data_IF_728524890434
#
_entry.id   IF_728524890434
#
_cell.length_a   1.000
_cell.length_b   1.000
_cell.length_c   1.000
_cell.angle_alpha   90.00
_cell.angle_beta   90.00
_cell.angle_gamma   90.00
#
_symmetry.space_group_name_H-M   'P 1'
#
loop_
_entity.id
_entity.type
_entity.pdbx_description
1 polymer ?
#
# COMPACT_ATOMS: atom_id res chain seq x y z
N UNK A 1 -16.74 -2.99 10.08
CA UNK A 1 -15.37 -3.33 10.74
C UNK A 1 -14.31 -2.39 10.03
N UNK A 2 -13.99 -1.42 10.47
CA UNK A 2 -12.96 -0.06 10.47
C UNK A 2 -11.51 -0.54 10.23
N UNK A 3 -10.85 -0.51 9.63
CA UNK A 3 -9.47 -1.30 9.06
C UNK A 3 -8.76 -0.50 9.88
N UNK A 4 -7.71 -0.83 10.62
CA UNK A 4 -6.56 0.17 10.74
C UNK A 4 -5.28 -0.46 11.32
N UNK A 5 -4.48 0.99 11.42
CA UNK A 5 -3.26 0.58 11.35
C UNK A 5 -2.07 0.24 12.13
N UNK A 6 -2.31 -0.99 12.27
CA UNK A 6 -1.56 -2.07 13.35
C UNK A 6 -0.53 -1.15 13.54
N UNK A 7 0.68 -0.92 12.99
CA UNK A 7 1.60 -0.66 13.12
C UNK A 7 1.73 0.74 14.24
N UNK A 8 0.97 1.86 13.39
CA UNK A 8 0.78 2.84 13.84
C UNK A 8 0.13 2.94 15.06
N UNK A 9 -1.36 2.55 15.26
CA UNK A 9 -1.04 1.94 17.02
C UNK A 9 -0.21 1.71 18.01
N UNK A 10 0.85 0.33 16.98
CA UNK A 10 2.08 0.32 18.41
C UNK A 10 2.77 1.45 18.92
N UNK A 11 3.24 2.27 17.68
CA UNK A 11 3.90 3.32 17.99
C UNK A 11 3.17 4.38 18.42
N UNK A 12 2.10 5.01 18.23
CA UNK A 12 1.15 5.96 19.79
C UNK A 12 1.08 5.46 20.63
N UNK A 13 0.56 4.21 20.70
CA UNK A 13 0.94 3.23 22.56
C UNK A 13 2.06 3.67 22.92
N UNK A 14 2.97 3.73 22.30
CA UNK A 14 4.48 3.81 22.90
C UNK A 14 5.10 4.58 23.05
N UNK A 15 4.43 5.99 22.45
CA UNK A 15 4.29 7.23 22.58
C UNK A 15 3.88 8.21 23.80
N UNK A 16 2.78 6.93 24.46
CA UNK A 16 1.47 7.36 25.21
C UNK A 16 2.51 6.69 26.76
N UNK A 17 3.62 6.21 26.53
CA UNK A 17 3.89 5.31 27.49
C UNK A 17 3.02 3.61 28.07
N UNK A 18 1.77 3.73 27.57
CA UNK A 18 1.03 2.67 27.75
C UNK A 18 1.76 1.02 27.22
N UNK A 19 1.64 0.08 28.33
CA UNK A 19 1.85 -1.42 27.81
C UNK A 19 0.59 -2.13 27.20
N UNK A 20 1.11 -2.96 26.50
CA UNK A 20 -0.20 -3.61 25.70
C UNK A 20 -1.81 -3.95 26.66
N UNK A 21 -1.70 -4.39 28.17
CA UNK A 21 -1.91 -4.78 29.28
C UNK A 21 -2.70 -3.83 29.49
N UNK A 22 -2.13 -2.59 29.42
CA UNK A 22 -2.62 -1.21 29.91
C UNK A 22 -3.61 -0.19 29.24
N UNK A 23 -3.31 -0.90 27.88
CA UNK A 23 -4.71 -0.37 26.83
C UNK A 23 -5.40 -1.41 26.83
N UNK A 24 -5.36 -2.96 27.33
CA UNK A 24 -6.13 -3.80 27.09
C UNK A 24 -7.19 -3.79 28.38
N UNK A 25 -6.76 -2.91 29.37
CA UNK A 25 -8.08 -2.72 30.42
C UNK A 25 -8.53 -1.54 30.49
N UNK A 26 -8.49 -1.06 30.16
CA UNK A 26 -8.73 0.69 30.06
C UNK A 26 -9.89 0.35 29.18
N UNK A 27 -9.57 -0.38 27.89
CA UNK A 27 -11.01 -0.76 27.30
C UNK A 27 -11.66 -1.72 27.46
N UNK A 28 -11.35 -2.26 28.42
CA UNK A 28 -11.86 -4.00 29.13
C UNK A 28 -11.95 -4.86 28.01
N UNK A 29 -10.65 -5.37 27.19
CA UNK A 29 -10.57 -6.36 26.12
C UNK A 29 -9.27 -7.26 26.90
N UNK A 30 -9.08 -8.48 26.33
CA UNK A 30 -7.48 -9.23 26.69
C UNK A 30 -6.58 -8.01 25.46
N UNK A 31 -5.72 -8.40 26.27
CA UNK A 31 -3.84 -8.32 25.94
C UNK A 31 -3.72 -8.76 24.83
N UNK A 32 -4.52 -10.28 24.46
CA UNK A 32 -4.53 -11.18 22.86
C UNK A 32 -4.96 -9.99 21.83
N UNK A 33 -6.42 -9.40 22.01
CA UNK A 33 -7.29 -9.04 21.06
C UNK A 33 -6.06 -7.16 21.03
N UNK A 34 -5.43 -6.89 21.50
CA UNK A 34 -4.63 -5.37 21.20
C UNK A 34 -3.54 -5.96 20.35
N UNK A 35 -3.24 -7.09 20.86
CA UNK A 35 -2.23 -7.64 20.04
C UNK A 35 -2.24 -7.95 18.46
N UNK A 36 -3.63 -8.97 18.52
CA UNK A 36 -3.99 -9.03 17.17
C UNK A 36 -4.00 -7.79 16.00
N UNK A 37 -4.87 -6.93 16.54
CA UNK A 37 -5.05 -5.59 16.17
C UNK A 37 -3.62 -4.60 15.72
N UNK A 38 -2.50 -4.54 16.78
CA UNK A 38 -1.58 -4.27 16.43
C UNK A 38 -0.46 -4.98 15.13
N UNK A 39 -1.02 -5.87 15.14
CA UNK A 39 -0.39 -6.89 13.83
C UNK A 39 -1.35 -6.91 13.01
N UNK A 40 -2.66 -6.29 13.09
CA UNK A 40 -3.20 -6.42 11.75
C UNK A 40 -3.85 -7.95 11.29
N UNK A 41 -3.88 -8.80 12.03
CA UNK A 41 -4.40 -10.15 12.38
C UNK A 41 -6.04 -9.82 12.48
N UNK A 42 -6.30 -9.06 13.35
CA UNK A 42 -8.05 -8.94 13.36
C UNK A 42 -7.99 -7.06 12.98
N UNK A 43 -9.35 -7.08 12.99
CA UNK A 43 -9.68 -5.51 13.03
C UNK A 43 -10.67 -5.26 14.03
N UNK A 44 -10.63 -4.25 14.68
CA UNK A 44 -11.94 -3.92 15.65
C UNK A 44 -13.16 -3.92 15.39
N UNK A 45 -13.86 -3.62 16.02
CA UNK A 45 -15.58 -2.80 15.92
C UNK A 45 -15.18 -1.39 15.85
N UNK A 46 -16.15 -0.69 15.28
CA UNK A 46 -15.94 0.92 15.08
C UNK A 46 -16.53 0.85 17.40
N UNK A 47 -16.87 0.61 17.49
CA UNK A 47 -17.23 0.68 19.14
C UNK A 47 -15.73 0.77 19.84
N UNK A 48 -14.58 -0.17 19.24
CA UNK A 48 -13.81 -0.82 20.14
C UNK A 48 -12.64 0.49 19.54
N UNK A 49 -12.90 0.84 18.29
CA UNK A 49 -12.11 1.72 17.59
C UNK A 49 -11.85 3.31 18.07
N UNK A 50 -13.22 3.73 18.47
CA UNK A 50 -13.57 4.60 18.97
C UNK A 50 -12.98 4.94 20.51
N UNK A 51 -12.76 4.13 21.26
CA UNK A 51 -12.77 4.04 22.29
C UNK A 51 -10.59 4.21 22.16
N UNK A 52 -9.75 3.01 21.44
CA UNK A 52 -8.87 3.02 21.31
C UNK A 52 -8.45 4.88 21.04
N UNK A 53 -9.39 5.17 19.87
CA UNK A 53 -9.04 6.81 19.91
C UNK A 53 -9.08 7.98 21.03
N UNK A 54 -9.97 7.54 21.85
CA UNK A 54 -10.09 8.38 22.58
C UNK A 54 -9.14 8.39 24.00
N UNK A 55 -8.61 6.92 24.37
CA UNK A 55 -7.96 6.62 25.29
C UNK A 55 -6.49 7.73 24.86
N UNK A 56 -6.05 7.09 23.47
CA UNK A 56 -4.71 7.14 23.14
C UNK A 56 -5.05 9.32 22.05
N UNK A 57 -6.04 9.87 22.96
CA UNK A 57 -6.49 10.96 22.11
C UNK A 57 -5.95 11.60 20.93
N UNK A 58 -6.34 10.52 19.49
CA UNK A 58 -6.03 10.56 18.75
C UNK A 58 -7.29 10.87 17.76
N UNK A 59 -7.04 11.52 16.62
CA UNK A 59 -8.30 11.27 15.53
C UNK A 59 -8.29 10.11 15.04
N UNK A 60 -9.21 9.43 14.74
CA UNK A 60 -10.08 8.19 14.01
C UNK A 60 -8.73 8.40 12.21
N UNK A 61 -9.03 9.26 11.70
CA UNK A 61 -8.36 9.23 10.43
C UNK A 61 -6.71 9.43 10.79
N UNK A 62 -6.21 9.25 11.27
CA UNK A 62 -4.57 8.90 11.92
C UNK A 62 -4.51 7.38 12.13
N UNK A 63 -5.42 6.51 12.52
CA UNK A 63 -5.36 4.84 12.46
C UNK A 63 -5.70 4.21 11.46
N UNK A 64 -7.21 5.05 10.89
CA UNK A 64 -7.71 4.34 10.10
C UNK A 64 -6.71 4.44 8.21
N UNK A 65 -6.91 3.14 7.80
CA UNK A 65 -6.67 2.53 6.62
C UNK A 65 -7.63 2.73 6.24
N UNK A 66 -8.41 3.74 5.19
CA UNK A 66 -8.95 3.90 4.13
C UNK A 66 -8.43 3.08 2.84
N UNK A 67 -9.47 2.59 2.06
CA UNK A 67 -9.44 1.49 1.06
C UNK A 67 -9.83 2.54 0.14
N UNK A 68 -9.03 2.98 -0.58
CA UNK A 68 -8.95 4.03 -2.08
C UNK A 68 -9.32 3.30 -3.24
N UNK A 69 -9.56 2.20 -3.39
CA UNK A 69 -9.44 1.28 -4.26
C UNK A 69 -8.44 1.19 -5.00
N UNK A 70 -7.50 2.13 -4.94
CA UNK A 70 -6.31 2.14 -5.74
C UNK A 70 -4.87 1.86 -5.12
N UNK A 71 -4.22 0.86 -5.78
CA UNK A 71 -2.77 0.38 -5.06
C UNK A 71 -1.91 1.42 -5.24
N UNK A 72 -1.49 1.96 -4.77
CA UNK A 72 -0.20 2.47 -5.28
C UNK A 72 1.18 2.39 -5.90
N UNK A 73 1.41 1.24 -5.01
CA UNK A 73 2.48 0.40 -5.58
C UNK A 73 2.10 -0.14 -6.85
N UNK A 74 1.32 -0.56 -7.09
CA UNK A 74 1.33 -0.91 -8.64
C UNK A 74 0.86 0.41 -9.49
N UNK A 75 0.09 1.29 -9.29
CA UNK A 75 -0.67 2.69 -9.73
C UNK A 75 -1.85 2.53 -10.83
N UNK A 76 -2.42 1.25 -10.22
CA UNK A 76 -3.87 1.15 -10.76
C UNK A 76 -4.76 0.73 -9.50
N UNK A 77 -6.26 0.57 -10.29
CA UNK A 77 -7.36 1.07 -9.48
C UNK A 77 -7.87 -0.90 -9.54
N UNK A 78 -8.70 -1.07 -8.73
CA UNK A 78 -9.40 -2.32 -8.84
C UNK A 78 -9.90 -2.69 -10.05
N UNK A 79 -10.80 -1.99 -10.57
CA UNK A 79 -11.54 -2.03 -11.79
C UNK A 79 -10.44 -2.12 -13.01
N UNK A 80 -8.88 -1.46 -13.25
CA UNK A 80 -8.51 -2.21 -14.22
C UNK A 80 -7.81 -3.88 -13.99
N UNK A 81 -7.51 -3.99 -12.53
CA UNK A 81 -7.32 -5.31 -12.70
C UNK A 81 -8.12 -6.32 -12.76
N UNK A 82 -9.16 -6.10 -12.25
CA UNK A 82 -10.59 -6.82 -12.75
C UNK A 82 -10.80 -6.75 -14.14
N UNK A 83 -10.70 -6.08 -15.14
CA UNK A 83 -10.77 -6.04 -16.68
C UNK A 83 -9.69 -6.63 -17.39
N UNK A 84 -8.55 -6.61 -16.85
CA UNK A 84 -6.76 -7.16 -17.20
C UNK A 84 -7.45 -8.63 -16.60
N UNK A 85 -7.67 -9.09 -15.43
CA UNK A 85 -7.91 -10.64 -15.47
C UNK A 85 -9.26 -11.64 -16.35
N UNK A 86 -10.20 -10.07 -16.69
CA UNK A 86 -11.80 -10.72 -17.51
C UNK A 86 -10.56 -10.85 -18.86
N UNK A 87 -10.08 -10.38 -19.68
CA UNK A 87 -9.51 -10.51 -20.78
C UNK A 87 -8.12 -10.98 -21.11
N UNK A 88 -7.53 -11.67 -19.88
CA UNK A 88 -6.56 -13.05 -19.75
C UNK A 88 -5.27 -11.88 -20.13
N UNK A 89 -5.49 -10.69 -19.58
CA UNK A 89 -4.10 -9.97 -19.68
C UNK A 89 -2.84 -10.81 -18.93
N UNK A 90 -1.85 -11.42 -19.55
CA UNK A 90 -1.04 -11.92 -18.28
C UNK A 90 0.22 -11.17 -19.31
N UNK A 91 0.94 -10.75 -18.14
CA UNK A 91 2.03 -10.28 -18.19
C UNK A 91 3.15 -10.89 -18.31
N UNK A 92 3.97 -11.03 -18.93
CA UNK A 92 4.95 -12.16 -19.21
C UNK A 92 6.49 -11.66 -18.93
N UNK A 93 6.01 -10.62 -18.50
CA UNK A 93 7.87 -9.75 -17.82
C UNK A 93 7.14 -8.67 -17.16
N UNK A 94 8.01 -8.28 -16.23
CA UNK A 94 8.25 -7.01 -15.20
C UNK A 94 8.56 -5.99 -16.25
N UNK A 95 8.41 -4.42 -16.48
CA UNK A 95 8.56 -3.48 -17.36
C UNK A 95 10.43 -3.67 -16.96
N UNK A 96 10.92 -4.11 -16.05
CA UNK A 96 12.03 -3.94 -15.57
C UNK A 96 13.11 -5.49 -16.38
N UNK A 97 12.30 -6.31 -16.75
CA UNK A 97 13.28 -7.44 -17.17
C UNK A 97 12.82 -7.34 -18.69
N UNK A 98 11.95 -6.61 -19.26
CA UNK A 98 11.67 -6.42 -20.54
C UNK A 98 12.87 -5.10 -21.08
N UNK A 99 12.97 -4.53 -20.36
CA UNK A 99 13.63 -3.07 -20.52
C UNK A 99 15.26 -3.78 -20.33
N UNK A 100 16.06 -5.22 -19.36
CA UNK A 100 16.53 -5.87 -19.57
C UNK A 100 17.01 -6.52 -20.54
N UNK A 101 15.81 -7.09 -21.73
CA UNK A 101 15.67 -8.21 -22.59
C UNK A 101 16.30 -7.39 -23.53
N UNK A 102 15.62 -5.67 -23.61
CA UNK A 102 15.76 -5.11 -25.11
C UNK A 102 17.03 -4.54 -25.19
N UNK A 103 17.69 -4.00 -23.95
CA UNK A 103 18.98 -3.57 -23.79
C UNK A 103 20.25 -4.71 -24.24
N UNK A 104 19.90 -5.99 -23.96
CA UNK A 104 20.54 -7.05 -24.28
C UNK A 104 20.26 -7.93 -25.49
N UNK A 105 19.64 -7.70 -26.58
CA UNK A 105 18.99 -7.46 -27.25
C UNK A 105 19.47 -6.53 -28.51
N UNK A 106 19.42 -5.36 -28.14
CA UNK A 106 20.02 -4.19 -28.67
C UNK A 106 21.17 -4.35 -29.92
N UNK A 107 21.53 -4.76 -30.61
CA UNK A 107 22.69 -4.46 -31.54
C UNK A 107 23.23 -3.29 -31.75
N UNK A 108 22.81 -2.18 -31.99
CA UNK A 108 23.15 -0.95 -32.03
C UNK A 108 23.45 -0.08 -30.97
N UNK A 109 24.11 1.23 -31.62
CA UNK A 109 25.21 1.64 -30.42
C UNK A 109 23.98 2.87 -30.15
N UNK A 110 23.81 3.43 -28.72
CA UNK A 110 22.60 4.29 -28.52
C UNK A 110 22.68 5.62 -28.73
N UNK A 111 23.86 6.13 -29.38
CA UNK A 111 24.04 7.19 -30.43
C UNK A 111 23.03 7.88 -31.62
N UNK A 112 23.44 6.40 -32.42
CA UNK A 112 22.53 5.65 -33.81
C UNK A 112 21.39 6.15 -33.15
N UNK A 113 20.51 5.61 -32.35
CA UNK A 113 19.46 4.95 -31.96
C UNK A 113 18.52 6.70 -31.46
N UNK A 114 19.26 7.23 -30.87
CA UNK A 114 19.04 8.36 -30.63
C UNK A 114 18.91 9.25 -31.45
N UNK A 115 20.17 9.18 -32.80
CA UNK A 115 20.34 10.09 -33.83
C UNK A 115 19.14 9.84 -35.13
N UNK A 116 18.22 8.82 -35.02
CA UNK A 116 17.08 8.56 -35.30
C UNK A 116 15.88 8.86 -35.11
N UNK A 117 15.63 8.41 -33.80
CA UNK A 117 15.08 8.81 -33.14
C UNK A 117 14.52 10.87 -33.63
N UNK A 118 15.74 11.54 -33.14
CA UNK A 118 15.70 12.63 -33.43
C UNK A 118 15.43 13.17 -34.71
N UNK A 119 15.90 12.19 -36.04
CA UNK A 119 16.04 12.60 -37.11
C UNK A 119 14.09 11.93 -37.01
N UNK A 120 13.09 11.20 -36.56
CA UNK A 120 11.99 11.02 -36.76
C UNK A 120 10.95 11.80 -36.23
N UNK A 121 11.43 12.54 -34.89
CA UNK A 121 10.98 13.83 -34.77
C UNK A 121 11.02 15.07 -35.28
N UNK A 122 12.09 15.42 -36.20
CA UNK A 122 12.39 16.42 -37.37
C UNK A 122 11.30 16.22 -38.85
N UNK A 123 10.72 14.80 -38.81
CA UNK A 123 9.86 14.70 -40.06
C UNK A 123 8.77 15.11 -40.22
N UNK A 124 8.02 15.57 -39.07
CA UNK A 124 6.95 16.10 -38.82
C UNK A 124 6.84 17.60 -39.93
N UNK A 125 6.72 17.83 -40.92
CA UNK A 125 6.29 18.06 -41.78
C UNK A 125 4.61 17.48 -42.73
#
# INVERSE_FOLDING_TARGET
MCKINGRKLSELRMERGLSRSDLATKIGMSKSSIEKYETGAANPSDKVADRICMILKVNRGEIEIHDVGYNFMDQRSKTVDKYRAQKGFHRYSTPEETEKMISNECKESDEKVKSEIKSAFNVSV
#
